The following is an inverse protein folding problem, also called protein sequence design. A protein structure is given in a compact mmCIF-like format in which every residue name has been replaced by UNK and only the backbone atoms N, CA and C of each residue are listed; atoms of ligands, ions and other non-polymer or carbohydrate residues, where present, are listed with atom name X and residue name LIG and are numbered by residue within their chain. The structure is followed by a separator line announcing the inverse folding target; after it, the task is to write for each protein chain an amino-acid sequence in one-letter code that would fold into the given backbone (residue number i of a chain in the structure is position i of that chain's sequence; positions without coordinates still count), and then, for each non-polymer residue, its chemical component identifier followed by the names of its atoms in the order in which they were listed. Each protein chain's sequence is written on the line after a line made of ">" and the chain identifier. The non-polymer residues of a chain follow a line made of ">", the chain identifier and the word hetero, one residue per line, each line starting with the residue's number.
data_IF_030762133930
#
_entry.id   IF_030762133930
#
_cell.length_a   1.000
_cell.length_b   1.000
_cell.length_c   1.000
_cell.angle_alpha   90.00
_cell.angle_beta   90.00
_cell.angle_gamma   90.00
#
_symmetry.space_group_name_H-M   'P 1'
#
loop_
_entity.id
_entity.type
_entity.pdbx_description
1 polymer ?
#
# COMPACT_ATOMS: atom_id res chain seq x y z
N UNK A 1 14.20 -17.28 4.84
CA UNK A 1 13.03 -16.43 5.14
C UNK A 1 11.78 -17.56 5.37
N UNK A 2 11.61 -17.41 6.87
CA UNK A 2 10.61 -18.20 7.94
C UNK A 2 9.23 -17.97 7.81
N UNK A 3 7.99 -18.38 7.79
CA UNK A 3 6.79 -17.72 8.02
C UNK A 3 6.45 -18.27 9.55
N UNK A 4 6.30 -17.08 10.48
CA UNK A 4 5.89 -17.16 11.87
C UNK A 4 4.68 -16.73 12.55
N UNK A 5 3.55 -17.74 12.28
CA UNK A 5 2.48 -16.65 12.43
C UNK A 5 2.65 -16.31 14.07
N UNK A 6 2.83 -15.83 14.34
CA UNK A 6 3.49 -14.95 15.97
C UNK A 6 2.17 -14.23 16.72
N UNK A 7 1.43 -13.92 15.76
CA UNK A 7 0.31 -12.94 15.98
C UNK A 7 -0.96 -12.95 14.90
N UNK A 8 -1.63 -13.07 16.20
CA UNK A 8 -3.26 -12.66 15.11
C UNK A 8 -3.66 -11.23 15.08
N UNK A 9 -3.90 -10.96 13.41
CA UNK A 9 -4.20 -9.35 13.18
C UNK A 9 -5.71 -9.60 13.27
N UNK A 10 -6.31 -8.24 13.58
CA UNK A 10 -7.75 -7.83 14.04
C UNK A 10 -7.98 -8.43 12.05
N UNK A 11 -9.56 -8.93 11.84
CA UNK A 11 -10.26 -9.06 10.29
C UNK A 11 -11.06 -7.02 10.31
N UNK A 12 -10.39 -6.65 9.31
CA UNK A 12 -11.08 -5.02 8.74
C UNK A 12 -11.85 -5.21 7.79
N UNK A 13 -12.46 -4.13 7.69
CA UNK A 13 -13.12 -4.03 5.95
C UNK A 13 -13.11 -2.45 6.08
N UNK A 14 -12.76 -2.35 4.67
CA UNK A 14 -12.14 -0.84 4.18
C UNK A 14 -13.76 -0.37 3.61
N UNK A 15 -14.15 1.14 3.60
CA UNK A 15 -15.22 1.76 3.05
C UNK A 15 -14.89 3.63 2.88
N UNK A 16 -15.35 3.88 2.70
CA UNK A 16 -15.41 5.76 1.76
C UNK A 16 -16.47 5.92 2.47
N UNK A 17 -16.49 6.96 3.31
CA UNK A 17 -16.81 7.62 4.09
C UNK A 17 -16.68 9.45 3.66
N UNK A 18 -17.63 10.01 3.34
CA UNK A 18 -17.60 11.19 2.87
C UNK A 18 -16.29 11.64 1.79
N UNK A 19 -16.10 10.46 0.59
CA UNK A 19 -14.80 10.62 0.08
C UNK A 19 -13.10 9.99 0.47
N UNK A 20 -13.51 9.81 2.14
CA UNK A 20 -12.31 9.36 3.05
C UNK A 20 -12.52 7.96 3.01
N UNK A 21 -10.84 7.34 3.50
CA UNK A 21 -10.80 6.14 3.43
C UNK A 21 -10.68 5.77 5.25
N UNK A 22 -11.74 5.11 5.63
CA UNK A 22 -12.15 4.38 6.88
C UNK A 22 -12.06 2.66 6.73
N UNK A 23 -11.55 2.24 8.13
CA UNK A 23 -11.47 0.78 8.11
C UNK A 23 -12.56 0.51 9.29
N UNK A 24 -13.12 -0.58 9.22
CA UNK A 24 -14.34 -1.09 10.23
C UNK A 24 -13.46 -2.10 10.45
N UNK A 25 -13.61 -2.35 11.92
CA UNK A 25 -12.75 -2.97 12.77
C UNK A 25 -13.53 -3.33 14.22
N UNK A 26 -13.53 -4.53 14.58
CA UNK A 26 -14.11 -4.94 16.28
C UNK A 26 -15.56 -3.30 16.58
N UNK A 27 -16.26 -3.40 15.25
CA UNK A 27 -17.47 -2.41 14.93
C UNK A 27 -17.22 -1.33 15.36
N UNK A 28 -15.88 -0.75 15.17
CA UNK A 28 -15.69 0.35 15.33
C UNK A 28 -15.08 0.63 13.91
N UNK A 29 -15.74 2.12 13.29
CA UNK A 29 -15.10 2.70 12.32
C UNK A 29 -13.96 3.80 12.36
N UNK A 30 -12.83 3.43 11.42
CA UNK A 30 -11.38 4.69 12.38
C UNK A 30 -10.82 4.82 10.62
N UNK A 31 -10.68 6.49 11.29
CA UNK A 31 -9.85 7.21 9.64
C UNK A 31 -8.54 6.25 9.11
N UNK A 32 -8.44 6.23 8.10
CA UNK A 32 -7.08 5.61 7.72
C UNK A 32 -5.99 6.32 7.96
N UNK A 33 -4.82 6.42 8.42
CA UNK A 33 -3.60 6.63 8.57
C UNK A 33 -2.92 7.33 7.34
N UNK A 34 -3.64 7.15 5.86
CA UNK A 34 -3.32 7.81 4.74
C UNK A 34 -4.36 8.86 4.69
N UNK A 35 -5.24 8.76 5.05
CA UNK A 35 -6.48 9.99 5.06
C UNK A 35 -5.74 10.91 6.46
N UNK A 36 -5.70 11.22 7.41
CA UNK A 36 -4.83 11.48 8.02
C UNK A 36 -3.82 12.53 7.63
N UNK A 37 -3.10 11.50 6.86
CA UNK A 37 -2.05 12.35 6.73
C UNK A 37 -1.95 13.14 5.42
N UNK A 38 -2.84 12.93 4.71
CA UNK A 38 -3.29 13.50 4.05
C UNK A 38 -3.99 14.82 3.86
N UNK A 39 -4.73 15.25 5.11
CA UNK A 39 -5.32 16.41 5.84
C UNK A 39 -4.37 17.19 6.34
N UNK A 40 -2.91 16.42 7.07
CA UNK A 40 -2.09 17.00 8.11
C UNK A 40 -1.18 17.60 7.48
N UNK A 41 -1.01 17.32 6.10
CA UNK A 41 -0.21 17.80 4.91
C UNK A 41 0.19 19.46 4.83
N UNK A 42 1.58 19.75 4.66
CA UNK A 42 2.28 20.99 4.60
C UNK A 42 1.24 21.41 3.40
N UNK A 43 1.16 23.00 3.72
CA UNK A 43 0.80 23.86 2.86
C UNK A 43 2.24 24.10 1.13
N UNK A 44 3.50 23.61 2.09
CA UNK A 44 4.83 23.57 0.49
C UNK A 44 4.16 21.99 -0.16
N UNK A 45 3.70 21.43 0.53
CA UNK A 45 3.74 19.84 0.09
C UNK A 45 2.40 19.96 -1.25
N UNK A 46 1.28 20.41 -0.58
CA UNK A 46 -0.01 21.12 -1.52
C UNK A 46 0.26 22.10 -2.52
N UNK A 47 1.11 23.08 -1.79
CA UNK A 47 1.14 24.23 -3.13
C UNK A 47 2.23 23.08 -4.59
N UNK A 48 3.56 22.52 -4.19
CA UNK A 48 4.00 21.61 -5.08
C UNK A 48 2.97 20.48 -5.85
N UNK A 49 2.36 19.99 -5.18
CA UNK A 49 1.20 18.83 -6.40
C UNK A 49 0.50 19.82 -7.10
N UNK A 50 -0.23 21.15 -6.96
CA UNK A 50 -1.26 21.88 -7.42
C UNK A 50 0.03 22.88 -8.86
N UNK A 51 1.16 22.76 -8.51
CA UNK A 51 1.91 23.34 -9.00
C UNK A 51 2.29 22.34 -10.19
N UNK A 52 2.89 21.16 -9.92
CA UNK A 52 2.63 19.72 -10.93
C UNK A 52 1.82 19.57 -11.63
N UNK A 53 0.16 19.49 -11.19
CA UNK A 53 -1.12 19.64 -11.79
C UNK A 53 -0.74 20.18 -12.79
N UNK A 54 -0.64 21.63 -12.82
CA UNK A 54 -1.02 22.83 -13.81
C UNK A 54 -0.32 22.63 -14.87
N UNK A 55 1.50 22.24 -14.69
CA UNK A 55 1.91 22.29 -15.38
C UNK A 55 2.10 21.12 -16.36
N UNK A 56 1.69 19.82 -15.89
CA UNK A 56 1.44 19.11 -16.84
C UNK A 56 -0.61 18.76 -17.34
N UNK A 57 -1.13 19.60 -17.24
CA UNK A 57 -2.54 19.61 -16.94
C UNK A 57 -3.26 18.40 -16.18
N UNK A 58 -4.52 18.48 -15.98
CA UNK A 58 -5.36 18.27 -15.26
C UNK A 58 -5.49 16.58 -15.83
N UNK A 59 -6.15 16.60 -17.17
CA UNK A 59 -5.61 15.41 -17.36
C UNK A 59 -5.17 14.77 -17.59
N UNK A 60 -3.74 15.00 -18.14
CA UNK A 60 -2.92 14.56 -17.34
C UNK A 60 -2.37 13.69 -16.64
N UNK A 61 -2.39 14.79 -15.22
CA UNK A 61 -1.69 14.12 -13.98
C UNK A 61 -2.90 13.20 -13.62
N UNK A 62 -4.46 13.30 -13.70
CA UNK A 62 -5.10 12.13 -13.20
C UNK A 62 -5.06 10.80 -14.73
N UNK A 63 -4.61 10.34 -15.65
CA UNK A 63 -3.67 9.30 -15.73
C UNK A 63 -2.70 9.23 -15.34
N UNK A 64 -1.44 9.83 -15.40
CA UNK A 64 -0.51 9.38 -14.47
C UNK A 64 -0.69 8.59 -13.24
N UNK A 65 -1.39 9.64 -12.59
CA UNK A 65 -2.15 9.06 -11.27
C UNK A 65 -2.69 7.61 -11.32
N UNK A 66 -3.31 7.27 -12.33
CA UNK A 66 -3.91 6.16 -12.44
C UNK A 66 -3.16 4.95 -12.70
N UNK A 67 -2.32 5.49 -13.80
CA UNK A 67 -1.08 4.12 -14.30
C UNK A 67 -0.26 4.01 -13.28
N UNK A 68 0.22 4.78 -12.21
CA UNK A 68 0.68 4.68 -11.25
C UNK A 68 0.58 4.23 -9.65
N UNK A 69 -1.00 3.87 -9.97
CA UNK A 69 -1.58 3.26 -8.80
C UNK A 69 -1.91 1.97 -9.62
N UNK A 70 -2.13 1.39 -10.70
CA UNK A 70 -2.40 0.17 -11.00
C UNK A 70 -1.25 -0.20 -11.20
N UNK A 71 0.27 0.30 -11.70
CA UNK A 71 1.72 -0.25 -11.56
C UNK A 71 1.65 -0.63 -10.14
N UNK A 72 1.35 0.38 -9.08
CA UNK A 72 2.10 -0.03 -7.81
C UNK A 72 1.19 -1.33 -6.95
N UNK A 73 -0.37 -1.10 -7.67
CA UNK A 73 -0.86 -2.50 -7.03
C UNK A 73 -0.47 -3.82 -7.77
N UNK A 74 -0.35 -3.99 -8.93
CA UNK A 74 0.10 -4.89 -9.76
C UNK A 74 1.68 -5.29 -9.06
N UNK A 75 2.74 -5.08 -8.62
CA UNK A 75 3.94 -4.73 -7.84
C UNK A 75 3.80 -5.08 -6.75
N UNK A 76 2.84 -5.02 -6.06
CA UNK A 76 2.62 -5.30 -4.24
C UNK A 76 2.06 -6.62 -4.51
N UNK A 77 1.44 -6.98 -6.00
CA UNK A 77 0.81 -8.40 -5.79
C UNK A 77 1.82 -9.40 -5.55
N UNK A 78 3.07 -8.57 -6.63
CA UNK A 78 4.28 -9.69 -7.22
C UNK A 78 4.75 -10.05 -5.94
N UNK A 79 5.40 -8.91 -4.77
CA UNK A 79 5.83 -8.53 -3.80
C UNK A 79 4.91 -9.80 -2.41
N UNK A 80 3.69 -9.51 -2.46
CA UNK A 80 3.00 -10.44 -1.81
C UNK A 80 3.29 -11.91 -2.09
N UNK A 81 3.44 -12.47 -3.37
CA UNK A 81 3.57 -13.70 -4.30
C UNK A 81 4.58 -14.23 -3.61
N UNK A 82 5.19 -13.95 -3.72
CA UNK A 82 7.02 -13.82 -3.11
C UNK A 82 7.22 -13.87 -2.00
N UNK A 83 6.34 -13.28 -0.87
CA UNK A 83 6.17 -13.41 0.74
C UNK A 83 5.51 -14.76 0.90
N UNK A 84 4.26 -14.87 0.05
CA UNK A 84 3.90 -16.19 0.20
C UNK A 84 4.28 -17.53 -0.65
N UNK A 85 4.86 -17.66 -1.19
CA UNK A 85 5.41 -18.61 -1.91
C UNK A 85 4.33 -19.06 -3.13
N UNK A 86 3.70 -17.63 -3.50
CA UNK A 86 2.58 -18.24 -4.78
C UNK A 86 3.16 -17.55 -5.72
N UNK A 87 2.99 -18.44 -6.70
CA UNK A 87 3.02 -16.86 -8.31
C UNK A 87 2.06 -16.15 -8.74
N UNK A 88 2.51 -15.19 -9.56
CA UNK A 88 1.64 -14.09 -9.57
C UNK A 88 2.43 -14.03 -11.36
N UNK A 89 1.72 -13.38 -12.30
CA UNK A 89 2.07 -13.71 -13.74
C UNK A 89 1.19 -12.59 -14.39
N UNK A 90 1.38 -11.51 -14.63
CA UNK A 90 0.92 -10.53 -15.13
C UNK A 90 1.53 -10.36 -16.97
N UNK A 91 1.06 -10.54 -17.50
CA UNK A 91 1.70 -10.47 -19.00
C UNK A 91 0.89 -9.11 -19.54
N UNK A 92 0.89 -7.82 -18.99
CA UNK A 92 0.27 -7.24 -19.71
C UNK A 92 1.45 -5.91 -19.52
N UNK A 93 1.65 -4.80 -20.46
CA UNK A 93 2.55 -4.36 -20.48
C UNK A 93 2.87 -3.73 -18.89
N UNK A 94 2.19 -2.91 -18.58
CA UNK A 94 2.11 -2.14 -16.64
C UNK A 94 2.82 -3.52 -15.55
N UNK A 95 1.73 -4.79 -16.38
CA UNK A 95 2.43 -6.11 -15.18
C UNK A 95 3.97 -6.49 -15.50
N UNK A 96 4.30 -6.52 -16.53
CA UNK A 96 6.03 -6.66 -16.73
C UNK A 96 6.38 -5.72 -16.33
N UNK A 97 6.03 -4.43 -16.33
CA UNK A 97 6.84 -3.21 -15.71
C UNK A 97 7.29 -3.81 -14.26
N UNK A 98 5.87 -3.75 -13.26
CA UNK A 98 5.58 -3.70 -12.22
C UNK A 98 6.36 -5.22 -11.89
N UNK A 99 6.33 -6.22 -12.52
CA UNK A 99 6.89 -7.76 -12.53
C UNK A 99 8.59 -7.11 -11.83
N UNK A 100 9.48 -6.43 -12.86
CA UNK A 100 10.95 -5.99 -12.86
C UNK A 100 11.10 -5.27 -11.75
N UNK A 101 9.92 -4.09 -11.31
CA UNK A 101 9.69 -3.35 -10.34
C UNK A 101 9.96 -3.87 -8.84
N UNK A 102 9.08 -5.21 -8.61
CA UNK A 102 9.43 -5.81 -7.96
C UNK A 102 10.46 -7.02 -7.06
N UNK A 103 10.94 -7.13 -8.87
CA UNK A 103 12.05 -7.68 -8.26
C UNK A 103 13.28 -7.29 -7.92
N UNK A 104 13.43 -5.78 -8.36
CA UNK A 104 14.36 -4.85 -7.66
C UNK A 104 14.26 -5.13 -6.07
N UNK A 105 12.90 -4.83 -6.07
CA UNK A 105 12.67 -5.09 -3.95
C UNK A 105 12.98 -6.11 -3.72
N UNK A 106 12.44 -7.45 -4.41
CA UNK A 106 13.25 -8.85 -3.77
C UNK A 106 14.22 -8.46 -3.64
N UNK A 107 14.97 -8.22 -4.61
CA UNK A 107 16.54 -8.75 -4.36
C UNK A 107 17.50 -7.41 -3.47
N UNK A 108 16.93 -6.38 -3.56
CA UNK A 108 17.83 -5.30 -2.60
C UNK A 108 17.15 -5.34 -1.49
N UNK A 109 15.93 -5.81 -1.23
CA UNK A 109 15.51 -5.68 0.16
C UNK A 109 14.41 -6.96 0.72
N UNK A 110 14.11 -7.66 0.49
CA UNK A 110 13.40 -8.30 0.91
C UNK A 110 14.91 -9.85 1.41
N UNK A 111 15.87 -9.84 0.34
CA UNK A 111 16.73 -10.84 0.26
C UNK A 111 17.00 -11.04 2.25
N UNK A 112 17.09 -10.70 2.80
CA UNK A 112 17.77 -9.85 3.95
C UNK A 112 16.53 -10.33 5.14
N UNK A 113 15.34 -10.63 4.77
CA UNK A 113 14.45 -10.88 5.98
C UNK A 113 14.19 -12.30 6.15
N UNK A 114 14.64 -12.14 7.45
CA UNK A 114 14.28 -13.44 8.65
C UNK A 114 13.29 -14.00 8.43
N UNK A 115 12.36 -13.85 9.23
CA UNK A 115 11.02 -13.56 9.26
C UNK A 115 9.68 -12.94 9.09
N UNK A 116 8.45 -13.94 8.50
CA UNK A 116 7.51 -12.81 8.17
C UNK A 116 6.62 -13.49 9.02
N UNK A 117 5.84 -12.17 9.78
CA UNK A 117 5.17 -12.54 10.63
C UNK A 117 3.13 -11.97 10.31
N UNK A 118 3.24 -11.60 8.76
CA UNK A 118 1.78 -11.20 8.25
C UNK A 118 2.85 -10.61 6.86
N UNK A 119 1.66 -10.42 6.14
CA UNK A 119 1.43 -9.62 4.77
C UNK A 119 -0.11 -8.81 4.53
N UNK A 120 0.00 -7.75 4.33
CA UNK A 120 -1.07 -7.20 4.26
C UNK A 120 -2.48 -7.22 5.78
N UNK A 121 -1.55 -6.42 6.37
CA UNK A 121 -1.89 -6.65 7.79
C UNK A 121 -2.84 -5.27 8.57
N UNK A 122 -3.94 -5.34 8.91
CA UNK A 122 -3.97 -4.61 9.64
C UNK A 122 -3.89 -4.14 10.55
N UNK A 123 -3.31 -2.67 11.16
CA UNK A 123 -2.86 -2.14 12.27
C UNK A 123 -3.90 -1.17 12.59
N UNK A 124 -3.81 -1.53 14.10
CA UNK A 124 -4.94 0.22 14.22
C UNK A 124 -4.41 0.25 16.10
N UNK A 125 -4.76 1.42 16.03
CA UNK A 125 -5.25 2.33 17.56
C UNK A 125 -6.58 2.24 18.28
N UNK A 126 -7.04 1.70 18.74
CA UNK A 126 -8.34 2.14 19.32
C UNK A 126 -9.01 3.32 19.64
N UNK A 127 -9.69 3.47 18.77
CA UNK A 127 -10.59 4.94 18.98
C UNK A 127 -10.06 6.27 18.09
N UNK A 128 -8.85 5.80 17.28
CA UNK A 128 -8.34 6.62 16.84
C UNK A 128 -8.02 6.98 15.34
N UNK A 129 -7.41 5.22 14.92
CA UNK A 129 -6.45 5.37 13.18
C UNK A 129 -6.59 3.86 13.37
N UNK A 130 -6.63 3.97 11.57
CA UNK A 130 -6.02 2.08 11.12
C UNK A 130 -5.42 2.58 10.10
N UNK A 131 -4.71 1.67 9.62
CA UNK A 131 -3.63 1.38 8.56
C UNK A 131 -3.57 -0.21 7.99
N UNK A 132 -3.05 -0.34 6.59
CA UNK A 132 -2.78 -1.65 6.65
C UNK A 132 -0.85 -1.89 6.34
N UNK A 133 -0.31 -2.46 6.42
CA UNK A 133 1.16 -2.19 6.15
C UNK A 133 1.22 -3.93 5.54
N UNK A 134 2.47 -3.45 4.67
CA UNK A 134 3.12 -4.59 3.61
C UNK A 134 3.03 -5.76 3.94
N UNK A 135 3.92 -5.63 5.34
CA UNK A 135 4.52 -7.18 5.39
C UNK A 135 5.38 -6.69 7.07
N UNK A 136 5.08 -7.21 8.16
CA UNK A 136 5.52 -7.45 8.95
C UNK A 136 6.22 -8.41 9.52
N UNK A 137 7.94 -8.32 10.09
CA UNK A 137 8.88 -9.36 10.75
C UNK A 137 9.65 -9.08 10.99
N UNK A 138 11.03 -9.87 11.09
CA UNK A 138 12.27 -10.10 11.05
C UNK A 138 13.39 -9.80 10.10
N UNK A 139 13.71 -8.43 10.26
CA UNK A 139 15.16 -7.87 8.95
C UNK A 139 16.60 -8.12 10.13
#
# INVERSE_FOLDING_TARGET
>A
MIWNKKYIYPRSSRSIVMGRRHYEIDNEKLPSVTTILSQTQSEEKRKSLENWKARVGAQSAERIKNISAMRGTSMHTYLEGYLTDQKHLDLTALGQEAGKMADVVIRSGLGDLEEVWGTEVTLFYPGLYAGATDVVGIY
#
